data_IF_863773418655
#
_entry.id   IF_863773418655
#
_cell.length_a   1.000
_cell.length_b   1.000
_cell.length_c   1.000
_cell.angle_alpha   90.00
_cell.angle_beta   90.00
_cell.angle_gamma   90.00
#
_symmetry.space_group_name_H-M   'P 1'
#
loop_
_entity.id
_entity.type
_entity.pdbx_description
1 polymer ?
#
# COMPACT_ATOMS: atom_id res chain seq x y z
N UNK A 1 15.78 -3.13 5.11
CA UNK A 1 15.11 -2.31 4.08
C UNK A 1 15.45 -2.43 2.71
N UNK A 2 16.43 -1.67 2.38
CA UNK A 2 17.01 -1.79 1.26
C UNK A 2 16.60 -2.50 -0.25
N UNK A 3 17.33 -3.43 0.22
CA UNK A 3 16.92 -4.84 -0.44
C UNK A 3 15.46 -4.88 -0.73
N UNK A 4 14.30 -4.89 0.26
CA UNK A 4 13.05 -4.96 0.08
C UNK A 4 12.60 -3.81 -1.12
N UNK A 5 12.90 -2.35 -0.88
CA UNK A 5 12.51 -1.60 -1.23
C UNK A 5 12.92 -1.45 -2.84
N UNK A 6 14.18 -1.84 -2.99
CA UNK A 6 14.68 -1.83 -4.43
C UNK A 6 13.74 -3.12 -4.79
N UNK A 7 13.48 -4.05 -4.57
CA UNK A 7 12.06 -5.08 -5.38
C UNK A 7 11.56 -4.89 -5.64
N UNK A 8 10.53 -4.24 -4.59
CA UNK A 8 9.66 -3.27 -4.73
C UNK A 8 9.20 -2.30 -6.22
N UNK A 9 10.57 -1.63 -6.46
CA UNK A 9 10.87 -0.53 -7.46
C UNK A 9 10.66 -1.03 -9.04
N UNK A 10 11.74 -2.08 -8.91
CA UNK A 10 11.99 -2.89 -9.84
C UNK A 10 10.83 -3.92 -10.21
N UNK A 11 9.85 -4.46 -8.82
CA UNK A 11 8.66 -4.89 -9.41
C UNK A 11 7.63 -4.09 -10.28
N UNK A 12 7.42 -2.45 -9.26
CA UNK A 12 6.90 -1.52 -10.10
C UNK A 12 6.85 -1.23 -11.05
N UNK A 13 8.30 -1.04 -11.83
CA UNK A 13 8.72 -0.52 -13.19
C UNK A 13 8.34 -1.88 -14.10
N UNK A 14 8.85 -2.93 -13.57
CA UNK A 14 7.89 -3.88 -14.49
C UNK A 14 6.14 -4.78 -14.72
N UNK A 15 5.25 -4.49 -13.69
CA UNK A 15 4.07 -4.38 -13.48
C UNK A 15 3.46 -3.26 -14.56
N UNK A 16 4.07 -2.09 -14.50
CA UNK A 16 3.84 -0.50 -15.28
C UNK A 16 3.91 -1.12 -17.05
N UNK A 17 5.01 -1.76 -16.91
CA UNK A 17 5.42 -1.89 -18.39
C UNK A 17 4.44 -3.24 -18.84
N UNK A 18 4.45 -4.16 -18.26
CA UNK A 18 3.54 -5.44 -18.72
C UNK A 18 1.95 -4.56 -18.93
N UNK A 19 1.89 -3.80 -18.02
CA UNK A 19 0.45 -3.16 -18.26
C UNK A 19 0.52 -2.58 -19.68
N UNK A 20 1.53 -1.51 -20.30
CA UNK A 20 1.72 -1.32 -20.84
C UNK A 20 1.56 -1.70 -22.41
N UNK A 21 2.62 -3.32 -22.27
CA UNK A 21 2.48 -4.19 -23.48
C UNK A 21 1.15 -4.58 -23.74
N UNK A 22 0.44 -5.17 -22.67
CA UNK A 22 -0.72 -5.75 -22.77
C UNK A 22 -2.09 -5.13 -23.32
N UNK A 23 -1.85 -3.47 -23.78
CA UNK A 23 -2.56 -3.17 -24.88
C UNK A 23 -1.52 -2.43 -26.45
N UNK A 24 -2.44 -2.73 -26.82
CA UNK A 24 -2.02 -1.71 -28.19
C UNK A 24 -1.80 -0.36 -28.24
N UNK A 25 -0.86 -0.13 -28.69
CA UNK A 25 -0.26 1.38 -28.79
C UNK A 25 -1.12 2.79 -29.61
N UNK A 26 -2.09 2.08 -29.92
CA UNK A 26 -2.99 3.41 -30.88
C UNK A 26 -3.93 3.11 -29.46
N UNK A 27 -4.37 2.07 -29.15
CA UNK A 27 -5.32 2.16 -27.69
C UNK A 27 -5.33 3.14 -26.15
N UNK A 28 -4.12 3.04 -26.28
CA UNK A 28 -3.11 3.71 -25.15
C UNK A 28 -2.99 5.17 -25.44
N UNK A 29 -2.61 5.49 -26.52
CA UNK A 29 -3.17 7.01 -27.28
C UNK A 29 -4.29 7.70 -27.22
N UNK A 30 -5.49 6.94 -27.63
CA UNK A 30 -6.89 7.03 -27.74
C UNK A 30 -7.34 7.54 -26.25
N UNK A 31 -6.74 6.28 -25.10
CA UNK A 31 -7.35 6.31 -24.01
C UNK A 31 -6.89 7.44 -23.13
N UNK A 32 -5.78 8.10 -23.79
CA UNK A 32 -4.90 9.56 -22.61
C UNK A 32 -5.79 10.27 -22.71
N UNK A 33 -6.81 10.17 -23.75
CA UNK A 33 -7.34 11.58 -23.87
C UNK A 33 -8.83 11.43 -22.77
N UNK A 34 -9.24 10.78 -22.11
CA UNK A 34 -9.85 10.15 -21.15
C UNK A 34 -9.69 10.47 -19.98
N UNK A 35 -8.32 10.51 -19.53
CA UNK A 35 -7.54 10.25 -18.64
C UNK A 35 -8.38 10.70 -17.40
N UNK A 36 -8.47 9.99 -16.12
CA UNK A 36 -9.02 10.75 -15.11
C UNK A 36 -8.11 11.49 -14.05
N UNK A 37 -7.20 12.16 -14.37
CA UNK A 37 -5.96 13.18 -13.77
C UNK A 37 -6.08 12.69 -12.43
N UNK A 38 -7.49 13.66 -11.74
CA UNK A 38 -7.87 13.17 -10.38
C UNK A 38 -6.96 12.16 -9.43
N UNK A 39 -7.90 10.90 -9.83
CA UNK A 39 -7.68 9.81 -9.92
C UNK A 39 -6.03 9.18 -9.79
N UNK A 40 -5.74 9.15 -10.89
CA UNK A 40 -4.06 8.90 -11.57
C UNK A 40 -3.16 9.70 -10.08
N UNK A 41 -3.09 11.14 -10.45
CA UNK A 41 -2.82 11.62 -9.07
C UNK A 41 -2.90 11.18 -7.66
N UNK A 42 -4.03 10.95 -7.18
CA UNK A 42 -4.33 9.96 -6.01
C UNK A 42 -3.79 8.45 -5.86
N UNK A 43 -3.93 8.05 -7.10
CA UNK A 43 -3.16 6.46 -6.76
C UNK A 43 -1.71 6.66 -7.10
N UNK A 44 -1.26 7.76 -7.28
CA UNK A 44 0.25 7.89 -7.16
C UNK A 44 1.23 8.43 -6.04
N UNK A 45 0.37 9.27 -5.25
CA UNK A 45 0.13 9.47 -3.87
C UNK A 45 0.23 8.34 -2.59
N UNK A 46 -0.87 7.28 -2.74
CA UNK A 46 -1.20 6.66 -1.84
C UNK A 46 -0.32 5.20 -2.50
N UNK A 47 0.55 5.38 -3.75
CA UNK A 47 2.00 4.03 -4.60
C UNK A 47 2.59 4.97 -3.30
N UNK A 48 2.95 6.44 -3.36
CA UNK A 48 4.04 6.67 -2.02
C UNK A 48 3.81 6.22 -1.03
N UNK A 49 2.96 6.29 -0.44
CA UNK A 49 2.32 6.25 0.90
C UNK A 49 2.89 4.58 0.95
N UNK A 50 2.19 3.80 0.13
CA UNK A 50 2.55 2.30 0.55
C UNK A 50 3.56 1.91 0.37
N UNK A 51 4.62 2.98 -0.06
CA UNK A 51 6.01 2.56 -0.16
C UNK A 51 6.81 2.95 0.84
N UNK A 52 6.25 4.16 1.31
CA UNK A 52 6.96 4.17 2.72
C UNK A 52 6.27 3.45 3.79
N UNK A 53 5.46 2.53 3.78
CA UNK A 53 4.88 1.80 4.34
C UNK A 53 5.26 0.47 4.23
N UNK A 54 6.02 0.17 2.82
CA UNK A 54 6.80 -1.15 2.87
C UNK A 54 8.16 -1.22 3.22
N UNK A 55 8.76 0.45 3.41
CA UNK A 55 9.75 0.36 4.50
C UNK A 55 10.27 0.18 5.68
N UNK A 56 8.83 0.96 5.91
CA UNK A 56 8.92 0.96 7.41
C UNK A 56 8.73 -0.46 7.94
N UNK A 57 7.80 -1.35 6.81
CA UNK A 57 7.95 -3.01 7.48
C UNK A 57 9.11 -3.60 7.50
N UNK A 58 9.59 -3.49 6.00
CA UNK A 58 10.73 -3.91 6.10
C UNK A 58 11.84 -3.23 7.55
N UNK A 59 11.66 -2.69 8.10
CA UNK A 59 12.09 -2.11 9.02
C UNK A 59 12.27 -2.76 10.70
N UNK A 60 10.91 -3.23 10.80
CA UNK A 60 10.17 -3.57 11.35
C UNK A 60 10.80 -5.24 11.57
N UNK A 61 10.97 -6.16 10.37
CA UNK A 61 11.15 -7.31 10.08
C UNK A 61 12.53 -7.23 10.28
N UNK A 62 13.13 -6.41 10.14
CA UNK A 62 14.93 -6.62 10.67
C UNK A 62 15.25 -6.52 11.69
N UNK A 63 14.47 -5.70 12.76
CA UNK A 63 15.06 -5.60 13.92
C UNK A 63 13.93 -6.28 15.05
N UNK A 64 13.00 -6.96 14.12
CA UNK A 64 12.50 -7.87 14.75
C UNK A 64 11.12 -7.25 15.52
N UNK A 65 10.98 -5.61 15.64
CA UNK A 65 9.70 -5.31 16.51
C UNK A 65 8.54 -5.95 16.79
N UNK A 66 7.85 -6.29 15.65
CA UNK A 66 6.96 -7.54 15.48
C UNK A 66 6.51 -8.30 16.41
N UNK A 67 7.68 -9.12 17.40
CA UNK A 67 7.71 -9.94 17.80
C UNK A 67 7.92 -9.40 19.34
N UNK A 68 8.46 -7.90 19.53
CA UNK A 68 8.59 -7.71 21.27
C UNK A 68 7.53 -6.71 21.50
N UNK A 69 6.39 -6.10 20.57
CA UNK A 69 5.18 -5.22 20.42
C UNK A 69 3.86 -5.86 20.06
N UNK A 70 3.65 -6.90 20.55
CA UNK A 70 2.53 -8.11 20.12
C UNK A 70 1.13 -7.03 20.40
N UNK A 71 1.20 -6.20 21.24
CA UNK A 71 -0.38 -5.95 21.81
C UNK A 71 -0.62 -5.19 20.81
N UNK A 72 -2.45 -5.06 20.52
CA UNK A 72 -3.28 -4.14 19.82
C UNK A 72 -4.37 -4.03 20.54
N UNK A 73 -4.76 -2.40 20.22
CA UNK A 73 -4.32 -1.34 19.73
C UNK A 73 -3.04 -1.04 20.27
N UNK A 74 -2.71 -0.87 21.64
CA UNK A 74 -1.90 -0.70 22.41
C UNK A 74 -0.29 -1.13 22.13
N UNK A 75 0.82 -0.23 22.20
CA UNK A 75 2.00 -0.58 22.64
C UNK A 75 2.90 -0.71 23.81
N UNK A 76 2.39 -2.12 24.27
CA UNK A 76 2.81 -2.54 25.53
C UNK A 76 2.13 -1.78 26.48
N UNK A 77 0.80 -1.85 26.55
CA UNK A 77 -0.49 -1.13 27.40
C UNK A 77 -0.27 -0.02 27.34
N UNK A 78 0.45 1.19 26.49
CA UNK A 78 0.59 2.45 26.12
C UNK A 78 0.22 2.49 24.98
N UNK A 79 -0.26 4.24 24.84
CA UNK A 79 -0.20 4.62 23.35
C UNK A 79 0.90 4.91 22.83
N UNK A 80 1.85 5.50 23.44
CA UNK A 80 3.83 4.94 22.73
C UNK A 80 3.71 4.00 23.45
N UNK A 81 5.07 3.42 22.53
CA UNK A 81 5.97 2.23 23.05
C UNK A 81 6.54 2.81 24.30
N UNK A 82 7.11 2.26 26.02
CA UNK A 82 8.08 2.58 26.33
C UNK A 82 9.30 2.62 25.72
N UNK A 83 9.52 3.93 26.37
CA UNK A 83 10.81 4.50 26.19
C UNK A 83 11.07 4.87 24.72
N UNK A 84 10.73 5.75 23.60
CA UNK A 84 10.49 5.87 22.20
C UNK A 84 11.78 6.76 21.93
N UNK A 85 12.49 7.43 22.48
CA UNK A 85 13.91 8.67 22.53
C UNK A 85 14.70 8.03 23.35
N UNK A 86 15.02 6.59 23.61
CA UNK A 86 15.64 6.27 24.69
C UNK A 86 17.64 6.63 23.79
N UNK A 87 16.91 5.93 22.46
CA UNK A 87 18.54 6.00 21.55
C UNK A 87 18.95 7.46 21.27
N UNK A 88 20.57 7.70 21.24
CA UNK A 88 21.30 8.95 21.23
C UNK A 88 22.34 8.72 20.07
N UNK A 89 22.20 9.51 18.87
CA UNK A 89 21.19 10.69 18.90
C UNK A 89 19.98 10.49 18.22
N UNK A 90 18.83 11.51 18.74
CA UNK A 90 17.45 11.12 18.63
C UNK A 90 16.89 10.08 17.38
N UNK A 91 17.63 10.63 16.83
CA UNK A 91 16.88 10.31 14.85
C UNK A 91 16.98 8.49 14.87
N UNK A 92 18.28 7.90 15.49
CA UNK A 92 18.38 6.73 15.49
C UNK A 92 16.87 5.77 15.98
N UNK A 93 15.75 6.28 16.75
CA UNK A 93 14.92 5.89 17.23
C UNK A 93 14.16 5.53 16.01
N UNK A 94 14.23 6.45 15.06
CA UNK A 94 13.46 6.22 13.72
C UNK A 94 13.69 5.05 13.08
N UNK A 95 15.07 4.09 13.18
CA UNK A 95 15.44 2.83 12.56
C UNK A 95 15.59 1.47 13.38
N UNK A 96 16.27 1.78 14.70
CA UNK A 96 16.26 0.83 15.29
C UNK A 96 16.53 0.82 16.77
N UNK A 97 15.32 1.84 17.23
CA UNK A 97 14.41 1.52 18.41
C UNK A 97 13.32 0.70 17.95
N UNK A 98 12.86 -0.65 18.44
CA UNK A 98 11.97 -1.35 17.88
C UNK A 98 10.18 -1.19 18.07
N UNK A 99 10.13 -0.39 19.36
CA UNK A 99 8.39 0.02 19.48
C UNK A 99 8.58 1.35 18.80
N UNK A 100 9.45 2.23 18.79
CA UNK A 100 9.46 3.59 17.61
C UNK A 100 8.94 3.31 16.15
N UNK A 101 9.64 2.23 16.04
CA UNK A 101 9.14 2.27 14.35
C UNK A 101 7.77 0.89 14.32
N UNK A 102 8.25 0.26 15.15
CA UNK A 102 6.71 -0.69 15.38
C UNK A 102 5.64 0.37 15.27
N UNK A 103 5.60 1.67 15.86
CA UNK A 103 4.56 2.33 16.76
C UNK A 103 4.13 3.21 15.12
N UNK A 104 5.47 3.79 14.35
CA UNK A 104 5.03 4.62 12.91
C UNK A 104 4.50 3.48 11.94
N UNK A 105 5.32 2.71 11.80
CA UNK A 105 4.74 1.33 11.34
C UNK A 105 3.03 1.30 11.27
N UNK A 106 2.65 1.22 12.64
CA UNK A 106 1.46 1.17 12.55
C UNK A 106 0.45 2.52 11.98
N UNK A 107 0.37 3.56 12.92
CA UNK A 107 0.43 4.92 12.45
C UNK A 107 0.29 5.13 11.06
N UNK A 108 1.79 4.70 10.05
CA UNK A 108 1.54 5.01 8.44
C UNK A 108 0.21 4.12 8.38
N UNK A 109 0.06 2.52 8.21
CA UNK A 109 -0.54 2.11 7.91
C UNK A 109 -1.99 2.13 8.10
N UNK A 110 -2.49 3.21 9.34
CA UNK A 110 -3.82 3.34 9.48
C UNK A 110 -3.85 4.90 8.65
N UNK A 111 -2.89 5.68 8.17
CA UNK A 111 -2.98 6.60 7.41
C UNK A 111 -3.35 6.18 5.89
N UNK A 112 -2.63 4.73 5.36
CA UNK A 112 -2.80 4.11 3.87
C UNK A 112 -4.07 3.71 4.04
N UNK A 113 -4.75 2.93 4.97
CA UNK A 113 -6.05 2.54 5.51
C UNK A 113 -7.02 3.75 4.91
N UNK A 114 -7.03 4.82 5.88
CA UNK A 114 -7.85 6.04 5.44
C UNK A 114 -7.65 6.93 4.05
N UNK A 115 -6.48 6.50 3.76
CA UNK A 115 -6.46 7.05 2.14
C UNK A 115 -6.58 6.31 0.84
N UNK A 116 -6.65 4.89 1.19
CA UNK A 116 -7.19 4.67 0.12
C UNK A 116 -8.94 4.65 0.38
N UNK A 117 -8.90 4.51 1.45
CA UNK A 117 -10.48 4.45 1.54
C UNK A 117 -11.04 6.25 0.77
N UNK A 118 -10.43 7.09 1.03
CA UNK A 118 -10.85 8.48 0.65
C UNK A 118 -10.54 8.37 -0.70
N UNK A 119 -9.72 7.76 -1.42
CA UNK A 119 -9.15 7.53 -2.40
C UNK A 119 -10.43 6.48 -3.58
N UNK A 120 -10.76 5.45 -2.74
CA UNK A 120 -12.04 4.56 -3.38
C UNK A 120 -13.53 5.30 -3.21
N UNK A 121 -14.04 6.06 -2.36
CA UNK A 121 -14.77 7.36 -2.27
C UNK A 121 -15.07 8.49 -3.68
N UNK A 122 -14.02 8.75 -4.05
CA UNK A 122 -13.80 9.44 -5.00
C UNK A 122 -13.92 8.64 -6.22
N UNK A 123 -13.12 7.76 -6.34
CA UNK A 123 -12.97 6.52 -7.63
C UNK A 123 -14.52 6.12 -7.93
N UNK A 124 -15.89 6.21 -6.55
CA UNK A 124 -16.75 5.82 -7.30
C UNK A 124 -17.69 6.77 -8.42
N UNK A 125 -17.19 7.90 -7.98
CA UNK A 125 -17.54 8.82 -9.37
C UNK A 125 -16.97 8.76 -11.03
N UNK A 126 -15.92 7.72 -10.77
CA UNK A 126 -15.69 7.67 -12.10
C UNK A 126 -17.10 7.19 -13.43
N UNK A 127 -16.50 7.78 -14.27
CA UNK A 127 -17.48 6.70 -15.58
C UNK A 127 -17.03 5.93 -16.00
N UNK A 128 -15.92 4.98 -15.66
CA UNK A 128 -15.58 3.98 -16.02
C UNK A 128 -15.56 3.04 -14.96
N UNK A 129 -16.43 1.94 -15.38
CA UNK A 129 -16.78 0.87 -14.30
C UNK A 129 -15.13 0.47 -14.18
N UNK A 130 -14.43 -0.03 -14.77
CA UNK A 130 -13.36 -0.80 -14.86
C UNK A 130 -11.82 -0.07 -14.05
N UNK A 131 -12.26 1.54 -13.96
CA UNK A 131 -12.40 2.25 -12.95
C UNK A 131 -12.45 1.96 -11.63
N UNK A 132 -13.58 2.30 -11.49
CA UNK A 132 -14.18 2.03 -10.06
C UNK A 132 -13.71 0.53 -9.60
N UNK A 133 -14.00 -0.81 -10.59
CA UNK A 133 -13.87 -1.70 -10.14
C UNK A 133 -12.20 -1.64 -9.49
N UNK A 134 -11.18 -1.02 -10.24
CA UNK A 134 -9.57 -1.26 -9.75
C UNK A 134 -9.85 -1.04 -8.45
N UNK A 135 -9.83 0.24 -8.09
CA UNK A 135 -10.26 1.14 -6.44
C UNK A 135 -10.91 0.42 -5.78
N UNK A 136 -12.07 -0.10 -6.06
CA UNK A 136 -12.40 -1.14 -4.95
C UNK A 136 -11.54 -2.47 -4.51
N UNK A 137 -11.06 -2.73 -5.59
CA UNK A 137 -9.99 -3.72 -5.17
C UNK A 137 -8.51 -3.33 -3.82
N UNK A 138 -8.37 -2.38 -4.55
CA UNK A 138 -7.19 -1.19 -3.66
C UNK A 138 -7.83 -1.54 -2.64
N UNK A 139 -9.01 -0.74 -2.45
CA UNK A 139 -9.81 -0.59 -0.58
C UNK A 139 -9.58 -1.77 -0.45
N UNK A 140 -10.15 -3.11 -0.74
CA UNK A 140 -10.33 -4.10 -0.01
C UNK A 140 -9.16 -5.11 0.33
N UNK A 141 -7.62 -4.74 -0.43
CA UNK A 141 -6.79 -4.94 -0.28
C UNK A 141 -5.81 -4.96 0.61
N UNK A 142 -5.93 -3.17 0.53
CA UNK A 142 -5.80 -2.57 2.30
C UNK A 142 -6.04 -3.11 3.52
N UNK A 143 -7.52 -3.42 3.07
CA UNK A 143 -8.30 -3.45 4.73
C UNK A 143 -7.96 -4.55 4.56
N UNK A 144 -7.60 -5.69 3.94
CA UNK A 144 -7.25 -7.40 4.38
C UNK A 144 -5.84 -7.24 4.76
N UNK A 145 -4.83 -6.55 4.56
CA UNK A 145 -3.57 -6.29 4.71
C UNK A 145 -3.26 -5.47 5.79
N UNK A 146 -3.97 -4.59 6.40
CA UNK A 146 -4.05 -4.03 7.84
C UNK A 146 -4.96 -4.72 8.58
N UNK A 147 -5.80 -5.84 8.18
CA UNK A 147 -6.55 -7.49 9.21
C UNK A 147 -5.07 -7.99 9.26
N UNK A 148 -4.68 -8.61 8.35
CA UNK A 148 -3.47 -9.39 8.52
C UNK A 148 -2.15 -8.73 8.92
N UNK A 149 -1.95 -7.63 8.89
CA UNK A 149 -0.72 -7.33 9.64
C UNK A 149 -1.06 -6.94 11.59
N UNK A 150 -2.25 -6.89 11.79
CA UNK A 150 -2.63 -6.68 13.21
C UNK A 150 -2.71 -8.55 13.57
N UNK A 151 -2.72 -9.23 12.82
CA UNK A 151 -2.88 -10.45 12.94
C UNK A 151 -1.75 -11.17 13.25
N UNK A 152 -0.61 -11.03 12.17
CA UNK A 152 0.87 -10.82 12.23
C UNK A 152 1.37 -10.44 13.82
N UNK A 153 1.02 -9.44 14.37
CA UNK A 153 1.67 -8.76 15.66
C UNK A 153 0.90 -9.63 16.65
N UNK A 154 -0.37 -9.62 16.57
CA UNK A 154 -1.05 -10.26 18.20
C UNK A 154 -0.41 -11.78 18.02
N UNK A 155 -0.08 -12.50 16.75
CA UNK A 155 0.59 -13.77 17.11
C UNK A 155 2.37 -13.63 17.75
N UNK A 156 2.81 -12.97 17.77
CA UNK A 156 4.37 -12.76 17.67
C UNK A 156 5.42 -12.90 15.88
N UNK A 157 4.47 -12.56 15.20
CA UNK A 157 5.09 -12.73 13.63
C UNK A 157 5.48 -14.02 13.43
N UNK A 158 4.91 -15.19 13.50
CA UNK A 158 5.09 -16.39 13.11
C UNK A 158 5.31 -16.60 11.70
N UNK A 159 6.60 -17.02 11.14
CA UNK A 159 6.83 -16.71 9.76
C UNK A 159 5.15 -17.25 8.90
N UNK A 160 4.92 -18.57 9.05
CA UNK A 160 3.56 -18.41 8.46
C UNK A 160 1.87 -17.73 7.95
N UNK A 161 2.47 -16.66 8.93
CA UNK A 161 1.34 -15.13 8.71
C UNK A 161 2.12 -14.46 8.30
N UNK A 162 3.17 -13.90 8.86
CA UNK A 162 4.11 -12.99 8.05
C UNK A 162 4.60 -13.13 6.86
N UNK A 163 4.85 -14.22 6.54
CA UNK A 163 5.13 -14.00 5.06
C UNK A 163 3.89 -13.75 4.09
N UNK A 164 2.42 -14.44 4.24
CA UNK A 164 1.04 -14.47 3.79
C UNK A 164 1.03 -12.48 3.51
N UNK A 165 1.86 -11.91 4.88
CA UNK A 165 1.57 -10.31 5.27
C UNK A 165 2.65 -10.17 3.75
N UNK A 166 3.72 -10.44 4.19
CA UNK A 166 4.57 -9.54 2.73
C UNK A 166 4.30 -10.17 0.97
N UNK A 167 3.37 -10.96 1.17
CA UNK A 167 2.90 -11.21 0.09
C UNK A 167 1.86 -10.62 -0.32
N UNK A 168 0.70 -10.02 0.70
CA UNK A 168 -0.30 -9.21 0.83
C UNK A 168 0.20 -7.54 0.21
N UNK A 169 1.35 -7.52 0.90
CA UNK A 169 1.81 -6.05 0.56
C UNK A 169 2.22 -6.16 -1.13
N UNK A 170 2.78 -7.13 -1.59
CA UNK A 170 3.19 -6.96 -3.05
C UNK A 170 1.59 -6.64 -3.80
N UNK A 171 0.75 -7.71 -3.54
CA UNK A 171 -0.33 -7.19 -3.58
C UNK A 171 -1.35 -6.22 -3.74
N UNK A 172 -1.08 -5.29 -2.42
CA UNK A 172 -1.56 -4.22 -2.57
C UNK A 172 -0.83 -3.54 -3.48
N UNK A 173 0.28 -3.60 -3.73
CA UNK A 173 1.37 -2.74 -5.04
C UNK A 173 1.02 -3.04 -5.68
N UNK A 174 0.72 -3.91 -6.65
CA UNK A 174 0.63 -4.16 -8.12
C UNK A 174 -1.17 -3.68 -8.43
N UNK A 175 -1.91 -3.79 -7.31
CA UNK A 175 -3.14 -3.28 -7.56
C UNK A 175 -3.32 -1.65 -7.58
N UNK A 176 -2.06 -1.13 -6.74
CA UNK A 176 -2.38 0.40 -6.42
C UNK A 176 -1.81 0.84 -8.28
N UNK A 177 -0.67 0.53 -8.68
CA UNK A 177 -0.47 0.52 -9.68
C UNK A 177 -1.58 0.28 -10.40
N UNK A 178 -1.96 -1.05 -10.70
CA UNK A 178 -2.88 -0.94 -11.63
C UNK A 178 -4.20 -0.04 -11.93
N UNK A 179 -4.74 0.08 -10.73
CA UNK A 179 -5.95 1.63 -10.43
C UNK A 179 -5.02 2.52 -10.80
N UNK A 180 -3.90 3.15 -10.57
CA UNK A 180 -3.31 4.35 -11.35
C UNK A 180 -2.95 4.34 -12.88
N UNK A 181 -2.75 2.92 -13.63
CA UNK A 181 -3.15 2.88 -15.10
C UNK A 181 -4.14 3.04 -15.68
N UNK A 182 -4.95 1.97 -14.81
CA UNK A 182 -6.63 2.15 -15.56
C UNK A 182 -7.16 3.60 -15.39
N UNK A 183 -6.52 4.59 -14.43
CA UNK A 183 -6.56 6.37 -14.21
C UNK A 183 -6.08 6.54 -15.28
N UNK A 184 -4.69 6.20 -15.72
CA UNK A 184 -4.17 6.66 -16.76
C UNK A 184 -4.45 6.21 -18.02
N UNK A 185 -5.52 5.43 -18.53
CA UNK A 185 -5.62 4.66 -19.36
C UNK A 185 -7.02 4.12 -19.44
N UNK A 186 -7.98 4.37 -19.01
CA UNK A 186 -9.65 4.26 -19.09
C UNK A 186 -9.59 3.36 -20.06
N UNK A 187 -10.63 2.65 -20.11
CA UNK A 187 -10.91 1.44 -21.15
C UNK A 187 -12.62 1.94 -21.56
N UNK A 188 -12.13 2.00 -22.57
CA UNK A 188 -13.16 2.90 -23.67
C UNK A 188 -14.49 2.09 -23.16
N UNK A 189 -15.68 2.53 -22.83
CA UNK A 189 -16.57 2.13 -22.66
C UNK A 189 -17.80 2.42 -23.87
N UNK A 190 -18.37 1.13 -24.53
CA UNK A 190 -19.26 0.76 -25.55
C UNK A 190 -20.59 1.44 -25.03
N UNK A 191 -21.15 2.55 -25.86
CA UNK A 191 -22.53 3.02 -25.66
C UNK A 191 -23.75 1.44 -25.67
N UNK A 192 -23.63 0.14 -26.14
CA UNK A 192 -24.19 -0.82 -26.28
C UNK A 192 -24.64 -1.18 -24.77
N UNK A 193 -23.61 -1.36 -24.19
CA UNK A 193 -23.81 -1.74 -22.83
C UNK A 193 -24.09 -1.31 -21.68
N UNK A 194 -24.84 -0.26 -21.63
CA UNK A 194 -25.24 1.37 -20.28
C UNK A 194 -26.60 1.27 -20.86
N UNK A 195 -27.62 0.40 -21.07
CA UNK A 195 -28.82 0.31 -20.59
C UNK A 195 -29.37 -0.53 -20.02
#
# INVERSE_FOLDING_TARGET
>A
ATHLGLAFLILGVLAWYVFRLGRPERELMQARRLREEGLMRAAGWLAALAFVQILLGALVAGIDAGRNYTDWPWMAGGFLPPQPFELQPWWRNLFENDGTVQFIHRIVAYLLALAGLSVWWRARRSPNPATRAAFSWVAVAIFAQMVLGIVTVMHSAPWTIALPHQLGAVAVWVLILRARFMAAYPRAVSIREGA
#
